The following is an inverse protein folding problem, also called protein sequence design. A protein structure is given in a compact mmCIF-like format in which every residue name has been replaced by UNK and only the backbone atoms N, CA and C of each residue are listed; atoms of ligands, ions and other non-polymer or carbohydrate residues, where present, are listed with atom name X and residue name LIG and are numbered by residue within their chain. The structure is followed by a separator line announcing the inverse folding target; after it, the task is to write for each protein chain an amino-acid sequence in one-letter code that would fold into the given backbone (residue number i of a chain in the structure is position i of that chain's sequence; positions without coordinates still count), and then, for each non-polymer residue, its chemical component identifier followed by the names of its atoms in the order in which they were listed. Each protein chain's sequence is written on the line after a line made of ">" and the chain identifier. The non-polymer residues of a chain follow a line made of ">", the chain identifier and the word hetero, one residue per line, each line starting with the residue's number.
data_IF_468268931140
#
_entry.id   IF_468268931140
#
_cell.length_a   1.000
_cell.length_b   1.000
_cell.length_c   1.000
_cell.angle_alpha   90.00
_cell.angle_beta   90.00
_cell.angle_gamma   90.00
#
_symmetry.space_group_name_H-M   'P 1'
#
loop_
_entity.id
_entity.type
_entity.pdbx_description
1 polymer ?
#
# COMPACT_ATOMS: atom_id res chain seq x y z
N UNK A 1 -6.97 47.07 -16.76
CA UNK A 1 -5.56 46.78 -15.55
C UNK A 1 -4.82 46.02 -15.99
N UNK A 2 -3.31 46.25 -16.37
CA UNK A 2 -2.33 45.36 -17.10
C UNK A 2 -1.60 44.60 -15.51
N UNK A 3 -1.89 43.81 -15.70
CA UNK A 3 -1.45 42.38 -14.75
C UNK A 3 0.40 42.80 -15.23
N UNK A 4 1.09 43.01 -14.49
CA UNK A 4 2.54 42.52 -14.64
C UNK A 4 2.92 41.91 -14.13
N UNK A 5 4.04 40.89 -15.21
CA UNK A 5 4.33 39.62 -14.82
C UNK A 5 4.90 39.77 -13.48
N UNK A 6 5.06 38.59 -12.50
CA UNK A 6 5.53 38.25 -11.49
C UNK A 6 6.30 37.02 -11.82
N UNK A 7 7.55 37.52 -11.27
CA UNK A 7 8.53 36.12 -11.05
C UNK A 7 8.82 35.25 -10.16
N UNK A 8 8.85 33.74 -10.61
CA UNK A 8 8.74 33.05 -9.99
C UNK A 8 10.35 32.69 -8.73
N UNK A 9 10.33 31.87 -7.73
CA UNK A 9 11.77 32.28 -7.11
C UNK A 9 12.78 31.48 -7.64
N UNK A 10 12.52 30.74 -9.16
CA UNK A 10 13.77 30.50 -9.95
C UNK A 10 14.03 31.95 -11.15
N UNK A 11 13.40 33.04 -11.11
CA UNK A 11 13.66 34.08 -11.98
C UNK A 11 12.79 33.49 -13.22
N UNK A 12 11.65 32.87 -13.44
CA UNK A 12 10.75 32.69 -14.70
C UNK A 12 10.06 33.46 -14.32
N UNK A 13 9.63 34.22 -15.59
CA UNK A 13 8.43 34.88 -16.06
C UNK A 13 6.86 34.67 -15.98
N UNK A 14 6.01 34.43 -14.92
CA UNK A 14 4.95 33.72 -14.50
C UNK A 14 4.13 34.41 -14.98
N UNK A 15 2.83 34.65 -16.06
CA UNK A 15 1.90 34.91 -16.05
C UNK A 15 0.74 35.17 -15.07
N UNK A 16 0.58 36.70 -14.29
CA UNK A 16 -0.25 36.09 -13.36
C UNK A 16 -1.71 35.29 -13.63
N UNK A 17 -2.03 34.34 -12.92
CA UNK A 17 -3.11 33.12 -13.70
C UNK A 17 -2.92 31.91 -14.07
N UNK A 18 -1.18 31.67 -14.43
CA UNK A 18 -0.91 29.96 -14.52
C UNK A 18 -0.85 29.35 -13.62
N UNK A 19 -1.47 28.13 -13.56
CA UNK A 19 -0.86 27.04 -12.82
C UNK A 19 0.40 27.12 -12.90
N UNK A 20 1.50 26.69 -12.19
CA UNK A 20 3.09 26.07 -12.13
C UNK A 20 2.82 24.73 -12.95
N UNK A 21 3.95 24.62 -13.96
CA UNK A 21 4.45 23.87 -14.47
C UNK A 21 3.89 22.23 -14.17
N UNK A 22 3.71 21.42 -13.76
CA UNK A 22 3.47 20.12 -12.96
C UNK A 22 5.02 19.66 -12.76
N UNK A 23 5.32 19.32 -11.49
CA UNK A 23 6.53 18.98 -11.17
C UNK A 23 6.98 17.39 -11.55
N UNK A 24 7.84 17.21 -11.77
CA UNK A 24 8.41 15.68 -12.29
C UNK A 24 8.80 15.02 -11.05
N UNK A 25 8.08 13.96 -10.75
CA UNK A 25 8.06 13.54 -9.50
C UNK A 25 8.72 12.01 -9.53
N UNK A 26 9.45 11.38 -9.05
CA UNK A 26 9.84 9.61 -8.93
C UNK A 26 10.10 9.31 -8.12
N UNK A 27 8.95 8.23 -8.00
CA UNK A 27 9.12 7.39 -6.79
C UNK A 27 9.72 6.54 -6.53
N UNK A 28 11.00 6.39 -5.42
CA UNK A 28 11.48 4.91 -5.23
C UNK A 28 11.76 4.00 -4.20
N UNK A 29 10.97 2.98 -4.13
CA UNK A 29 10.55 2.04 -3.12
C UNK A 29 11.71 1.69 -2.41
N UNK A 30 11.35 1.87 -1.23
CA UNK A 30 12.40 1.47 0.06
C UNK A 30 11.78 -0.09 0.35
N UNK A 31 12.53 -1.43 0.00
CA UNK A 31 12.13 -3.00 0.20
C UNK A 31 12.77 -3.47 1.07
N UNK A 32 12.11 -4.23 1.79
CA UNK A 32 12.81 -5.09 2.94
C UNK A 32 13.49 -6.40 2.52
N UNK A 33 14.47 -6.56 2.67
CA UNK A 33 15.26 -7.78 1.47
C UNK A 33 15.31 -9.03 2.74
N UNK A 34 14.89 -8.71 3.95
CA UNK A 34 15.11 -10.45 4.81
C UNK A 34 14.14 -10.97 4.82
N UNK A 35 14.08 -12.16 4.65
CA UNK A 35 13.32 -13.13 4.59
C UNK A 35 12.28 -13.15 5.71
N UNK A 36 11.01 -13.20 5.99
CA UNK A 36 9.65 -13.34 6.37
C UNK A 36 9.37 -14.61 6.47
N UNK A 37 9.27 -15.26 7.39
CA UNK A 37 8.73 -17.26 7.81
C UNK A 37 7.52 -16.26 8.84
N UNK A 38 6.64 -17.14 8.62
CA UNK A 38 5.81 -17.45 9.64
C UNK A 38 5.62 -18.18 10.69
N UNK A 39 5.26 -18.50 11.85
CA UNK A 39 6.05 -19.32 13.02
C UNK A 39 4.54 -20.16 12.46
N UNK A 40 4.88 -21.74 12.72
CA UNK A 40 3.81 -22.53 12.38
C UNK A 40 2.61 -22.63 13.54
N UNK A 41 2.87 -22.00 14.79
CA UNK A 41 2.16 -22.05 15.84
C UNK A 41 1.76 -20.76 15.72
N UNK A 42 2.04 -19.95 15.19
CA UNK A 42 1.30 -18.60 14.60
C UNK A 42 -0.08 -18.96 13.37
N UNK A 43 0.55 -19.77 12.67
CA UNK A 43 -0.34 -19.87 11.26
C UNK A 43 -1.63 -20.93 11.95
N UNK A 44 -1.51 -21.91 12.94
CA UNK A 44 -2.47 -22.74 13.32
C UNK A 44 -3.11 -22.47 14.24
N UNK A 45 -2.97 -21.06 14.66
CA UNK A 45 -4.13 -20.22 15.75
C UNK A 45 -5.05 -19.55 14.63
N UNK A 46 -4.42 -18.95 13.28
CA UNK A 46 -5.22 -18.07 13.03
C UNK A 46 -6.52 -18.77 12.38
N UNK A 47 -8.26 -17.91 12.19
CA UNK A 47 -9.20 -17.97 11.99
C UNK A 47 -8.68 -18.97 10.34
N UNK A 48 -9.66 -19.50 9.96
CA UNK A 48 -9.86 -20.12 8.48
C UNK A 48 -9.61 -19.20 7.46
N UNK A 49 -10.52 -18.46 7.36
CA UNK A 49 -10.64 -17.22 6.03
C UNK A 49 -10.04 -15.64 6.80
N UNK A 50 -8.86 -15.59 6.30
CA UNK A 50 -7.94 -14.24 6.58
C UNK A 50 -7.74 -13.71 5.48
N UNK A 51 -7.60 -11.88 5.53
CA UNK A 51 -6.96 -11.39 4.72
C UNK A 51 -5.44 -10.90 5.08
N UNK A 52 -4.66 -10.96 3.93
CA UNK A 52 -3.38 -10.26 4.37
C UNK A 52 -3.06 -8.74 3.99
N UNK A 53 -2.52 -8.23 4.73
CA UNK A 53 -2.31 -7.00 4.34
C UNK A 53 -0.39 -6.75 4.75
N UNK A 54 -0.15 -6.02 4.16
CA UNK A 54 1.49 -5.66 3.96
C UNK A 54 1.63 -4.27 3.32
N UNK A 55 2.78 -3.38 4.07
CA UNK A 55 3.23 -1.84 3.39
C UNK A 55 4.03 -1.92 2.49
N UNK A 56 3.98 -1.34 1.86
CA UNK A 56 4.46 -1.26 0.51
C UNK A 56 5.91 -1.54 0.40
N UNK A 57 7.11 -1.56 1.76
CA UNK A 57 8.46 -1.98 2.26
C UNK A 57 8.07 -3.92 2.04
N UNK A 58 7.20 -4.28 2.46
CA UNK A 58 7.00 -6.01 2.64
C UNK A 58 6.21 -6.40 1.79
N UNK A 59 5.54 -5.66 0.31
CA UNK A 59 4.81 -6.70 -0.30
C UNK A 59 5.60 -7.19 -1.21
N UNK A 60 7.28 -7.33 -1.64
CA UNK A 60 7.93 -8.27 -2.68
C UNK A 60 7.45 -9.60 -1.87
N UNK A 61 7.66 -9.76 -0.60
CA UNK A 61 7.31 -11.12 0.01
C UNK A 61 5.95 -11.49 0.57
N UNK A 62 4.95 -10.60 -0.23
CA UNK A 62 3.83 -11.08 -0.06
C UNK A 62 3.10 -12.64 -0.71
N UNK A 63 3.48 -12.73 -1.79
CA UNK A 63 2.89 -13.80 -2.48
C UNK A 63 3.48 -15.49 -1.28
N UNK A 64 5.03 -15.15 -1.02
CA UNK A 64 5.16 -15.95 -0.11
C UNK A 64 4.89 -16.12 1.28
N UNK A 65 4.23 -14.87 1.49
CA UNK A 65 3.57 -15.17 3.19
C UNK A 65 2.18 -15.76 2.88
N UNK A 66 1.60 -15.39 1.65
CA UNK A 66 0.85 -15.70 1.12
C UNK A 66 0.24 -17.24 1.09
N UNK A 67 1.30 -18.21 0.12
CA UNK A 67 1.62 -19.55 0.55
C UNK A 67 1.62 -20.16 1.48
N UNK A 68 2.80 -19.29 2.44
CA UNK A 68 2.65 -20.16 3.87
C UNK A 68 1.18 -20.33 4.58
N UNK A 69 0.60 -18.95 4.65
CA UNK A 69 -0.99 -19.37 5.03
C UNK A 69 -1.64 -20.62 4.17
N UNK A 70 -1.74 -20.67 3.61
CA UNK A 70 -2.39 -21.39 2.30
C UNK A 70 -2.26 -22.84 2.38
N UNK A 71 -0.58 -22.79 2.42
CA UNK A 71 0.25 -24.31 2.90
C UNK A 71 -0.34 -25.13 4.48
N UNK A 72 -0.67 -23.73 5.16
CA UNK A 72 -1.12 -23.72 6.82
C UNK A 72 -2.94 -24.06 6.78
N UNK A 73 -3.32 -24.11 5.75
CA UNK A 73 -4.68 -24.74 5.45
C UNK A 73 -5.50 -23.39 5.82
N UNK A 74 -5.43 -22.00 5.51
CA UNK A 74 -5.95 -20.91 5.38
C UNK A 74 -6.03 -20.17 3.79
N UNK A 75 -7.36 -20.05 3.83
CA UNK A 75 -8.04 -19.55 2.72
C UNK A 75 -7.85 -18.05 2.70
N UNK A 76 -7.14 -17.32 1.93
CA UNK A 76 -6.38 -16.11 1.96
C UNK A 76 -7.14 -14.90 0.88
N UNK A 77 -7.91 -14.81 1.51
CA UNK A 77 -8.48 -13.03 0.66
C UNK A 77 -7.55 -12.33 0.37
N UNK A 78 -7.65 -12.00 -1.00
CA UNK A 78 -6.79 -10.95 -1.49
C UNK A 78 -7.64 -9.77 -1.85
N UNK A 79 -7.01 -8.49 -1.41
CA UNK A 79 -8.05 -7.33 -1.42
C UNK A 79 -6.97 -6.17 -2.05
N UNK A 80 -7.54 -5.72 -2.78
CA UNK A 80 -6.55 -3.94 -2.99
C UNK A 80 -7.68 -2.63 -2.31
N UNK A 81 -6.83 -2.40 -1.37
CA UNK A 81 -7.62 -1.30 -0.80
C UNK A 81 -7.47 -0.08 -1.14
N UNK A 82 -8.45 1.16 -1.03
CA UNK A 82 -8.39 2.18 -1.92
C UNK A 82 -7.52 2.68 -1.48
N UNK A 83 -6.95 3.59 -2.75
CA UNK A 83 -5.59 4.77 -2.87
C UNK A 83 -4.51 3.34 -2.79
N UNK A 84 -4.66 1.80 -2.29
CA UNK A 84 -3.49 1.24 -2.30
C UNK A 84 -3.11 1.18 -4.22
N UNK A 85 -1.95 1.15 -4.35
CA UNK A 85 -0.96 0.30 -5.92
C UNK A 85 -1.11 -1.12 -5.98
N UNK A 86 -1.21 -1.66 -5.21
CA UNK A 86 -1.25 -3.33 -4.81
C UNK A 86 -1.77 -4.27 -4.01
N UNK A 87 -2.25 -4.85 -4.61
CA UNK A 87 -3.26 -6.14 -3.19
C UNK A 87 -2.36 -6.21 -2.47
N UNK A 88 -3.09 -6.51 -1.15
CA UNK A 88 -2.64 -6.79 -0.05
C UNK A 88 -1.74 -5.69 0.26
N UNK A 89 -1.47 -4.24 -0.51
CA UNK A 89 -0.88 -3.15 0.29
C UNK A 89 -1.93 -2.28 1.57
N UNK A 90 -1.74 -2.09 2.29
CA UNK A 90 -2.43 -1.21 3.32
C UNK A 90 -1.90 -0.01 3.38
N UNK A 91 -2.82 1.42 3.09
CA UNK A 91 -2.27 2.65 4.08
C UNK A 91 -3.37 3.16 5.19
N UNK A 92 -2.24 3.70 5.89
CA UNK A 92 -2.80 4.39 7.16
C UNK A 92 -4.59 5.03 6.58
N UNK A 93 -4.57 5.59 5.62
CA UNK A 93 -5.95 6.57 5.51
C UNK A 93 -6.88 5.94 4.44
N UNK A 94 -6.17 3.88 4.09
CA UNK A 94 -6.68 3.14 3.23
C UNK A 94 -8.07 2.24 4.58
N UNK A 95 -9.25 3.67 5.47
CA UNK A 95 -9.79 2.00 6.29
C UNK A 95 -10.95 1.95 5.59
N UNK A 96 -11.53 0.42 5.73
CA UNK A 96 -12.74 0.08 4.49
C UNK A 96 -13.39 -0.99 5.64
N UNK A 97 -14.76 -1.45 5.27
CA UNK A 97 -15.53 -1.86 5.73
C UNK A 97 -15.21 -3.24 4.88
N UNK A 98 -14.81 -4.76 5.64
CA UNK A 98 -14.70 -5.91 5.45
C UNK A 98 -15.55 -6.58 5.76
N UNK A 99 -16.86 -6.50 7.00
CA UNK A 99 -17.41 -7.48 6.96
C UNK A 99 -18.48 -8.25 5.74
N UNK A 100 -18.70 -7.71 5.25
CA UNK A 100 -19.09 -8.40 3.73
C UNK A 100 -18.46 -9.72 3.23
N UNK A 101 -17.30 -9.39 3.19
CA UNK A 101 -16.55 -10.64 2.91
C UNK A 101 -16.95 -12.03 3.50
N UNK A 102 -17.08 -12.39 4.91
CA UNK A 102 -17.19 -13.20 5.56
C UNK A 102 -15.76 -13.79 5.93
N UNK A 103 -14.75 -12.41 6.15
CA UNK A 103 -13.48 -13.01 7.01
C UNK A 103 -13.67 -13.12 7.97
N UNK A 104 -12.63 -13.68 9.38
CA UNK A 104 -12.76 -13.89 10.16
C UNK A 104 -11.89 -12.77 11.28
N UNK A 105 -10.75 -12.78 10.17
CA UNK A 105 -9.40 -12.19 10.90
C UNK A 105 -8.70 -11.28 9.64
N UNK A 106 -7.63 -11.08 9.96
CA UNK A 106 -6.43 -10.54 9.16
C UNK A 106 -5.21 -10.43 9.83
N UNK A 107 -4.31 -10.67 8.75
CA UNK A 107 -2.72 -11.17 9.26
C UNK A 107 -1.95 -9.49 8.35
N UNK A 108 -1.02 -9.11 9.61
CA UNK A 108 -0.30 -7.96 9.21
C UNK A 108 1.11 -7.79 8.99
N UNK A 109 1.48 -7.80 8.43
CA UNK A 109 3.08 -7.45 8.39
C UNK A 109 3.30 -5.95 7.81
N UNK A 110 4.45 -6.10 9.05
CA UNK A 110 4.87 -4.33 8.82
C UNK A 110 6.33 -4.05 9.94
#
# INVERSE_FOLDING_TARGET
>A
MDLKPKSDAQGNKVLAGQAPPPMKLTFVEVKYKKPITLPKEFVTRLPKKVILFTNIQYHPQYDKLKSQLEAGGKEVITVRPKHAWKEGQILGCSIEDWSSTGVEGFVYVG
#
